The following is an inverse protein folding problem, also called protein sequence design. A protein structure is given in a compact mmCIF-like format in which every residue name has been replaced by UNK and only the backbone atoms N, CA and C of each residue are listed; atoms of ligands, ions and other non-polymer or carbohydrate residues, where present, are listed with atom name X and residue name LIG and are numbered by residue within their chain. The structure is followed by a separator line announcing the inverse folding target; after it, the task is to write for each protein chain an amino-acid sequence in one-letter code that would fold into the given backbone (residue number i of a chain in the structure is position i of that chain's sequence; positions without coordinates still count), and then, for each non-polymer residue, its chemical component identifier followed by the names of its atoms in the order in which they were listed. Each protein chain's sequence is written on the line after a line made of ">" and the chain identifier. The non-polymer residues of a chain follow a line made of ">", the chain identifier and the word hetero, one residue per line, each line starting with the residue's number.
data_IF_744994961866
#
_entry.id   IF_744994961866
#
_cell.length_a   1.000
_cell.length_b   1.000
_cell.length_c   1.000
_cell.angle_alpha   90.00
_cell.angle_beta   90.00
_cell.angle_gamma   90.00
#
_symmetry.space_group_name_H-M   'P 1'
#
loop_
_entity.id
_entity.type
_entity.pdbx_description
1 polymer ?
#
# COMPACT_ATOMS: atom_id res chain seq x y z
N UNK A 1 -12.38 17.57 -26.76
CA UNK A 1 -11.35 16.81 -26.20
C UNK A 1 -11.98 17.07 -24.85
N UNK A 2 -12.63 16.43 -23.93
CA UNK A 2 -13.28 16.98 -22.47
C UNK A 2 -12.32 16.23 -21.35
N UNK A 3 -11.76 16.89 -20.46
CA UNK A 3 -11.33 16.77 -19.67
C UNK A 3 -12.07 16.47 -18.49
N UNK A 4 -11.97 15.04 -18.38
CA UNK A 4 -12.69 14.19 -17.50
C UNK A 4 -11.77 14.14 -16.51
N UNK A 5 -12.06 15.16 -15.60
CA UNK A 5 -10.78 15.54 -14.01
C UNK A 5 -11.49 14.54 -13.36
N UNK A 6 -10.30 12.68 -13.45
CA UNK A 6 -11.04 11.82 -12.80
C UNK A 6 -11.02 12.27 -11.25
N UNK A 7 -12.35 12.05 -10.65
CA UNK A 7 -12.57 12.60 -9.23
C UNK A 7 -13.07 11.22 -8.45
N UNK A 8 -12.62 11.31 -7.47
CA UNK A 8 -13.31 10.33 -6.34
C UNK A 8 -14.69 10.69 -6.27
N UNK A 9 -15.62 9.86 -6.59
CA UNK A 9 -17.45 10.11 -6.35
C UNK A 9 -17.31 9.49 -4.94
N UNK A 10 -18.31 10.45 -3.52
CA UNK A 10 -18.94 10.12 -2.95
C UNK A 10 -20.35 10.58 -3.35
N UNK A 11 -21.41 9.70 -2.22
CA UNK A 11 -22.76 9.99 -2.45
C UNK A 11 -23.30 11.29 -2.47
N UNK A 12 -22.33 12.21 -0.99
CA UNK A 12 -22.76 13.58 -0.75
C UNK A 12 -22.34 14.66 -1.74
N UNK A 13 -20.70 13.99 -2.63
CA UNK A 13 -20.51 15.41 -3.48
C UNK A 13 -21.19 15.42 -4.48
N UNK A 14 -21.73 13.80 -5.14
CA UNK A 14 -22.84 13.59 -6.57
C UNK A 14 -24.07 14.23 -6.24
N UNK A 15 -24.39 14.27 -4.75
CA UNK A 15 -25.60 14.99 -4.54
C UNK A 15 -25.87 15.89 -4.66
N UNK A 16 -24.81 16.68 -4.13
CA UNK A 16 -24.23 18.19 -4.23
C UNK A 16 -24.00 19.00 -5.66
N UNK A 17 -23.64 18.00 -6.24
CA UNK A 17 -23.33 18.30 -7.60
C UNK A 17 -24.25 18.29 -9.08
N UNK A 18 -25.52 17.08 -8.10
CA UNK A 18 -26.85 17.29 -8.98
C UNK A 18 -27.79 18.69 -8.65
N UNK A 19 -27.44 18.79 -6.92
CA UNK A 19 -28.51 20.05 -6.78
C UNK A 19 -27.97 21.44 -7.77
N UNK A 20 -26.32 21.34 -7.83
CA UNK A 20 -26.29 22.39 -8.64
C UNK A 20 -26.46 22.68 -9.57
N UNK A 21 -26.58 21.57 -10.21
CA UNK A 21 -26.57 21.40 -11.71
C UNK A 21 -28.25 21.81 -12.06
N UNK A 22 -29.41 21.39 -11.17
CA UNK A 22 -30.62 21.57 -11.02
C UNK A 22 -31.67 20.45 -11.48
N UNK A 23 -30.57 19.32 -11.62
CA UNK A 23 -31.05 17.92 -12.57
C UNK A 23 -32.01 17.17 -11.37
N UNK A 24 -31.67 17.23 -10.20
CA UNK A 24 -32.64 16.90 -8.87
C UNK A 24 -32.13 17.04 -7.61
N UNK A 25 -33.39 17.54 -6.43
CA UNK A 25 -32.84 17.17 -5.04
C UNK A 25 -33.37 16.14 -4.34
N UNK A 26 -32.56 15.29 -4.31
CA UNK A 26 -32.88 13.90 -3.13
C UNK A 26 -32.06 13.69 -2.28
N UNK A 27 -32.54 12.29 -1.53
CA UNK A 27 -32.05 12.44 -0.47
C UNK A 27 -30.91 11.02 -0.83
N UNK A 28 -29.83 11.22 0.27
CA UNK A 28 -28.34 10.22 -0.14
C UNK A 28 -29.35 8.98 -0.28
N UNK A 29 -30.08 8.43 0.62
CA UNK A 29 -30.44 7.27 0.66
C UNK A 29 -31.56 6.67 -0.97
N UNK A 30 -31.81 8.07 -1.68
CA UNK A 30 -32.98 7.98 -2.71
C UNK A 30 -31.76 7.39 -3.76
N UNK A 31 -30.64 8.64 -3.83
CA UNK A 31 -29.50 8.06 -4.84
C UNK A 31 -28.83 7.27 -4.76
N UNK A 32 -28.86 6.28 -3.76
CA UNK A 32 -27.88 5.09 -3.19
C UNK A 32 -29.15 4.18 -4.22
N UNK A 33 -30.23 4.16 -4.16
CA UNK A 33 -30.75 3.54 -5.21
C UNK A 33 -30.87 3.52 -6.01
N UNK A 34 -31.54 4.40 -6.78
CA UNK A 34 -31.02 4.98 -8.16
C UNK A 34 -29.55 4.59 -9.05
N UNK A 35 -28.24 4.76 -7.98
CA UNK A 35 -27.35 4.36 -8.76
C UNK A 35 -27.32 2.84 -8.94
N UNK A 36 -27.80 2.36 -8.06
CA UNK A 36 -27.46 0.72 -8.04
C UNK A 36 -28.81 0.16 -9.43
N UNK A 37 -29.53 0.72 -9.64
CA UNK A 37 -30.27 0.40 -10.95
C UNK A 37 -29.93 0.97 -11.95
N UNK A 38 -29.15 1.96 -12.01
CA UNK A 38 -28.57 2.35 -13.36
C UNK A 38 -27.46 1.29 -13.35
N UNK A 39 -27.05 0.63 -12.45
CA UNK A 39 -26.31 -0.04 -12.73
C UNK A 39 -24.63 0.32 -11.93
N UNK A 40 -24.65 0.92 -10.97
CA UNK A 40 -23.23 1.81 -10.57
C UNK A 40 -23.03 0.58 -9.41
N UNK A 41 -22.07 0.73 -8.46
CA UNK A 41 -21.77 0.03 -7.36
C UNK A 41 -20.49 0.60 -6.40
N UNK A 42 -20.64 0.65 -5.62
CA UNK A 42 -19.97 1.23 -4.42
C UNK A 42 -19.02 0.24 -4.12
N UNK A 43 -17.67 0.35 -4.75
CA UNK A 43 -16.61 -0.98 -4.58
C UNK A 43 -15.23 -0.40 -4.00
N UNK A 44 -14.48 -1.15 -3.84
CA UNK A 44 -12.96 -0.98 -3.84
C UNK A 44 -12.25 -0.46 -4.96
N UNK A 45 -11.28 0.45 -5.19
CA UNK A 45 -10.72 0.88 -6.24
C UNK A 45 -9.94 -0.24 -6.40
N UNK A 46 -9.80 -1.46 -7.05
CA UNK A 46 -8.71 -2.40 -7.05
C UNK A 46 -8.52 -2.71 -8.68
N UNK A 47 -6.82 -2.33 -8.16
CA UNK A 47 -6.80 -3.17 -10.31
C UNK A 47 -5.77 -4.05 -10.24
N UNK A 48 -6.17 -4.82 -9.41
CA UNK A 48 -5.47 -5.77 -9.46
C UNK A 48 -6.65 -7.43 -9.78
N UNK A 49 -7.10 -7.41 -11.19
CA UNK A 49 -8.08 -8.32 -11.34
C UNK A 49 -7.74 -9.89 -11.33
N UNK A 50 -6.43 -9.94 -11.26
CA UNK A 50 -5.79 -11.71 -11.15
C UNK A 50 -4.29 -11.57 -10.82
N UNK A 51 -4.35 -12.25 -9.35
CA UNK A 51 -2.98 -12.69 -9.10
C UNK A 51 -2.68 -13.75 -9.69
N UNK A 52 -1.77 -14.80 -11.20
CA UNK A 52 -1.26 -15.87 -11.47
C UNK A 52 -0.13 -16.21 -11.25
N UNK A 53 0.08 -16.83 -10.24
CA UNK A 53 1.70 -17.66 -9.53
C UNK A 53 2.53 -17.77 -10.87
N UNK A 54 3.49 -17.52 -11.21
CA UNK A 54 4.36 -18.18 -12.45
C UNK A 54 4.96 -19.27 -11.81
N UNK A 55 5.37 -20.23 -12.34
CA UNK A 55 5.95 -21.74 -12.04
C UNK A 55 7.40 -21.12 -11.58
N UNK A 56 7.81 -20.36 -11.94
CA UNK A 56 9.64 -20.13 -10.98
C UNK A 56 9.24 -19.18 -10.00
N UNK A 57 8.25 -18.28 -9.72
CA UNK A 57 8.09 -17.68 -8.20
C UNK A 57 7.73 -18.57 -7.57
N UNK A 58 6.53 -19.88 -7.55
CA UNK A 58 6.63 -20.73 -6.97
C UNK A 58 7.71 -21.83 -6.79
N UNK A 59 8.67 -21.68 -7.37
CA UNK A 59 9.70 -22.54 -7.29
C UNK A 59 10.80 -21.71 -6.17
N UNK A 60 11.07 -20.94 -6.56
CA UNK A 60 12.27 -19.35 -5.85
C UNK A 60 11.11 -19.59 -4.04
N UNK A 61 9.58 -19.00 -3.89
CA UNK A 61 9.12 -19.72 -2.94
C UNK A 61 9.17 -20.81 -1.94
N UNK A 62 9.11 -22.21 -2.78
CA UNK A 62 9.34 -23.47 -2.45
C UNK A 62 10.87 -23.90 -2.07
N UNK A 63 12.04 -23.22 -2.53
CA UNK A 63 13.41 -23.35 -1.60
C UNK A 63 13.52 -22.16 -0.96
N UNK A 64 13.12 -21.16 -0.71
CA UNK A 64 13.01 -20.31 0.48
C UNK A 64 11.90 -21.00 1.66
N UNK A 65 10.88 -21.57 1.42
CA UNK A 65 10.36 -22.08 2.44
C UNK A 65 11.13 -23.38 3.19
N UNK A 66 11.66 -24.32 2.26
CA UNK A 66 12.84 -25.03 2.83
C UNK A 66 13.82 -24.61 4.19
N UNK A 67 14.82 -23.50 3.13
CA UNK A 67 15.61 -22.67 4.06
C UNK A 67 15.55 -21.98 5.34
N UNK A 68 14.01 -21.55 5.37
CA UNK A 68 13.34 -21.25 6.14
C UNK A 68 13.22 -21.83 7.69
N UNK A 69 12.49 -23.10 7.26
CA UNK A 69 12.23 -24.80 7.62
C UNK A 69 13.42 -25.02 8.29
N UNK A 70 15.08 -24.98 7.91
CA UNK A 70 15.76 -25.85 8.20
C UNK A 70 16.25 -25.30 9.12
N UNK A 71 16.87 -23.22 9.44
CA UNK A 71 16.38 -23.27 10.36
C UNK A 71 15.40 -22.95 11.53
N UNK A 72 14.53 -23.29 11.35
CA UNK A 72 13.18 -22.99 12.61
C UNK A 72 13.74 -24.61 12.99
N UNK A 73 14.27 -25.79 12.36
CA UNK A 73 14.02 -27.20 13.33
C UNK A 73 15.35 -27.19 13.34
N UNK A 74 16.44 -26.54 13.48
CA UNK A 74 17.71 -26.71 13.38
C UNK A 74 17.97 -26.89 15.17
N UNK A 75 19.56 -27.68 15.10
CA UNK A 75 19.76 -27.57 16.80
C UNK A 75 20.09 -26.40 17.82
N UNK A 76 20.16 -25.76 16.70
CA UNK A 76 20.38 -23.62 17.42
C UNK A 76 19.23 -22.67 16.55
N UNK A 77 18.42 -22.46 16.36
CA UNK A 77 17.60 -21.55 15.72
C UNK A 77 18.24 -20.18 15.37
N UNK A 78 18.15 -19.61 14.49
CA UNK A 78 18.88 -18.51 14.73
C UNK A 78 17.40 -17.43 14.68
N UNK A 79 17.28 -16.08 15.21
CA UNK A 79 16.10 -15.39 15.73
C UNK A 79 16.04 -14.92 14.15
N UNK A 80 15.10 -15.05 13.82
CA UNK A 80 14.88 -14.60 12.02
C UNK A 80 13.99 -13.11 12.64
N UNK A 81 14.50 -12.01 12.10
CA UNK A 81 14.07 -10.72 11.74
C UNK A 81 13.39 -10.16 10.62
N UNK A 82 12.51 -9.90 10.33
CA UNK A 82 11.31 -9.29 9.66
C UNK A 82 12.14 -8.00 9.36
N UNK A 83 12.37 -7.19 7.60
CA UNK A 83 12.09 -5.66 7.58
C UNK A 83 10.92 -5.29 6.32
N UNK A 84 10.75 -4.40 6.07
CA UNK A 84 9.56 -3.91 5.66
C UNK A 84 9.73 -2.22 5.62
N UNK A 85 9.20 -1.91 4.28
CA UNK A 85 9.01 -0.91 3.86
C UNK A 85 7.53 -0.30 3.91
N UNK A 86 6.57 0.53 4.67
CA UNK A 86 5.34 0.54 4.01
C UNK A 86 4.90 2.60 4.03
N UNK A 87 4.18 2.66 3.74
CA UNK A 87 3.28 4.17 3.75
C UNK A 87 2.14 4.22 3.89
N UNK A 88 1.83 5.96 4.17
CA UNK A 88 0.44 6.27 4.86
C UNK A 88 0.66 7.60 4.49
N UNK A 89 -0.81 7.75 3.66
CA UNK A 89 -1.22 9.30 3.04
C UNK A 89 -0.76 10.30 4.36
N UNK A 90 -0.44 11.30 4.20
CA UNK A 90 -1.15 12.09 5.20
C UNK A 90 -2.47 12.68 5.35
N UNK A 91 -3.63 12.90 4.14
CA UNK A 91 -4.67 12.63 4.24
C UNK A 91 -5.75 11.32 4.58
N UNK A 92 -4.72 10.20 4.85
CA UNK A 92 -5.59 8.68 4.64
C UNK A 92 -5.99 8.51 3.51
N UNK A 93 -6.27 7.01 3.30
CA UNK A 93 -6.42 6.15 2.21
C UNK A 93 -8.14 6.11 2.05
N UNK A 94 -9.17 6.96 1.49
CA UNK A 94 -10.59 6.50 0.79
C UNK A 94 -10.64 5.23 0.20
N UNK A 95 -10.58 4.35 0.04
CA UNK A 95 -10.10 3.06 -0.70
C UNK A 95 -11.87 2.86 -1.78
N UNK A 96 -13.39 3.53 -1.44
CA UNK A 96 -13.86 2.71 -1.99
C UNK A 96 -14.57 3.76 -2.82
N UNK A 97 -15.03 3.52 -4.02
CA UNK A 97 -16.06 4.94 -4.49
C UNK A 97 -17.68 4.37 -5.46
N UNK A 98 -17.85 5.50 -5.87
CA UNK A 98 -18.95 4.92 -6.86
C UNK A 98 -18.40 4.92 -8.09
N UNK A 99 -18.84 3.75 -8.61
CA UNK A 99 -17.88 3.54 -10.63
C UNK A 99 -19.02 2.53 -11.20
N UNK A 100 -18.84 2.60 -12.15
CA UNK A 100 -19.84 1.57 -13.24
C UNK A 100 -18.97 0.21 -13.47
N UNK A 101 -18.97 -0.09 -14.49
CA UNK A 101 -18.64 -1.48 -14.93
C UNK A 101 -17.70 -1.17 -15.80
N UNK A 102 -17.15 -0.06 -16.30
CA UNK A 102 -16.00 0.55 -17.31
C UNK A 102 -14.57 0.48 -16.44
N UNK A 103 -13.75 0.43 -17.35
CA UNK A 103 -12.65 -0.02 -16.58
C UNK A 103 -12.13 1.64 -16.15
N UNK A 104 -12.49 2.72 -17.19
CA UNK A 104 -11.47 3.97 -16.65
C UNK A 104 -12.26 5.15 -16.03
N UNK A 105 -13.57 4.28 -15.15
CA UNK A 105 -14.05 5.27 -14.17
C UNK A 105 -13.82 5.64 -12.94
N UNK A 106 -12.77 4.90 -12.45
CA UNK A 106 -11.61 4.76 -11.91
C UNK A 106 -10.00 4.92 -11.70
N UNK A 107 -10.07 6.53 -11.35
CA UNK A 107 -8.64 7.40 -10.54
C UNK A 107 -9.45 7.68 -9.36
N UNK A 108 -8.01 8.00 -8.71
CA UNK A 108 -8.20 9.25 -7.55
C UNK A 108 -7.48 10.55 -8.28
N UNK A 109 -7.67 11.33 -8.68
CA UNK A 109 -6.98 12.43 -9.00
C UNK A 109 -5.41 12.32 -8.19
N UNK A 110 -4.21 12.71 -9.05
CA UNK A 110 -2.90 12.23 -8.54
C UNK A 110 -2.49 13.52 -7.29
N UNK A 111 -2.06 13.15 -6.19
CA UNK A 111 -2.00 13.91 -5.30
C UNK A 111 -3.23 13.75 -4.01
N UNK A 112 -4.52 13.88 -4.81
CA UNK A 112 -5.60 13.58 -4.02
C UNK A 112 -5.42 13.47 -2.08
N UNK A 113 -4.20 11.87 -2.14
CA UNK A 113 -4.18 11.44 -0.78
C UNK A 113 -3.05 12.23 -0.08
N UNK A 114 -2.47 13.62 -0.82
CA UNK A 114 -1.82 14.05 -0.09
C UNK A 114 -0.04 13.57 0.13
N UNK A 115 1.14 13.85 0.93
CA UNK A 115 2.28 13.51 1.01
C UNK A 115 2.05 12.03 1.64
N UNK A 116 3.06 11.34 1.11
CA UNK A 116 3.42 9.81 1.84
C UNK A 116 4.06 10.10 3.24
N UNK A 117 4.08 9.43 4.38
CA UNK A 117 5.12 8.81 5.43
C UNK A 117 5.27 7.65 5.41
N UNK A 118 7.14 7.84 4.93
CA UNK A 118 7.47 6.49 4.75
C UNK A 118 8.29 5.90 6.12
N UNK A 119 7.61 4.54 6.39
CA UNK A 119 7.92 3.85 7.64
C UNK A 119 8.92 2.80 7.20
N UNK A 120 10.10 2.63 7.54
CA UNK A 120 10.82 1.32 7.22
C UNK A 120 11.04 1.16 9.38
N UNK A 121 10.46 -0.62 9.38
CA UNK A 121 10.93 -0.73 10.60
C UNK A 121 11.38 -2.38 10.38
N UNK A 122 12.17 -3.24 11.40
CA UNK A 122 12.08 -4.42 11.63
C UNK A 122 11.26 -5.06 12.93
N UNK A 123 11.06 -6.36 12.82
CA UNK A 123 10.74 -6.85 14.06
C UNK A 123 10.79 -8.67 14.19
N UNK A 124 10.24 -8.89 14.73
CA UNK A 124 10.52 -10.39 15.25
C UNK A 124 9.48 -11.19 15.60
N UNK A 125 9.61 -12.61 15.85
CA UNK A 125 8.02 -13.06 16.80
C UNK A 125 7.99 -12.47 18.19
N UNK A 126 9.09 -11.63 19.22
CA UNK A 126 9.34 -11.46 20.08
C UNK A 126 8.52 -9.62 19.89
N UNK A 127 8.28 -9.26 18.96
CA UNK A 127 8.06 -7.82 18.71
C UNK A 127 8.99 -6.85 17.69
N UNK A 128 8.84 -5.56 18.23
CA UNK A 128 9.28 -4.36 17.09
C UNK A 128 11.18 -4.63 17.84
N UNK A 129 11.93 -4.20 16.96
CA UNK A 129 13.29 -3.73 17.29
C UNK A 129 13.36 -2.68 17.78
N UNK A 130 13.88 -2.54 19.03
CA UNK A 130 13.37 -1.38 19.61
C UNK A 130 14.68 -0.48 18.89
N UNK A 131 14.10 0.59 18.68
CA UNK A 131 15.79 1.67 18.07
C UNK A 131 15.55 1.57 16.27
N UNK A 132 14.92 0.80 15.80
CA UNK A 132 15.26 0.39 14.38
C UNK A 132 14.30 0.93 13.25
N UNK A 133 13.43 1.82 14.35
CA UNK A 133 11.84 2.76 13.39
C UNK A 133 12.38 3.90 13.00
N UNK A 134 12.21 3.81 11.34
CA UNK A 134 12.49 5.05 10.19
C UNK A 134 11.44 5.86 10.44
N UNK A 135 11.32 7.05 10.21
CA UNK A 135 10.25 7.30 9.39
C UNK A 135 10.64 8.84 8.78
N UNK A 136 9.97 9.08 7.75
CA UNK A 136 10.55 10.24 6.69
C UNK A 136 9.24 10.33 6.24
N UNK A 137 8.90 11.73 5.71
CA UNK A 137 8.01 12.11 4.48
C UNK A 137 8.70 12.16 3.06
N UNK A 138 7.56 11.88 2.25
CA UNK A 138 7.61 12.34 0.65
C UNK A 138 8.25 13.29 0.52
N UNK A 139 9.20 14.50 -0.61
CA UNK A 139 9.61 15.57 -1.09
C UNK A 139 8.61 15.85 -1.94
N UNK A 140 7.91 14.39 -2.51
CA UNK A 140 6.97 14.69 -3.96
C UNK A 140 5.95 14.26 -3.81
N UNK A 141 4.66 14.96 -4.15
CA UNK A 141 3.62 14.71 -3.93
C UNK A 141 2.87 13.70 -5.49
N UNK A 142 4.20 13.23 -6.11
CA UNK A 142 4.03 11.96 -7.54
C UNK A 142 3.53 10.74 -7.08
N UNK A 143 2.86 9.98 -7.84
CA UNK A 143 2.95 8.53 -7.27
C UNK A 143 4.11 7.60 -7.22
N UNK A 144 5.20 7.97 -7.91
CA UNK A 144 6.51 7.45 -8.20
C UNK A 144 7.33 7.93 -6.82
N UNK A 145 7.39 6.93 -6.05
CA UNK A 145 7.87 6.54 -4.82
C UNK A 145 9.26 6.03 -4.64
N UNK A 146 9.39 5.04 -5.82
CA UNK A 146 11.30 4.40 -6.00
C UNK A 146 12.36 5.04 -5.68
N UNK A 147 12.33 6.56 -5.56
CA UNK A 147 13.29 6.99 -5.84
C UNK A 147 13.67 7.87 -4.22
N UNK A 148 12.58 7.53 -3.38
CA UNK A 148 12.93 8.28 -2.01
C UNK A 148 12.99 7.02 -0.58
N UNK A 149 12.74 6.32 -0.93
CA UNK A 149 13.81 5.24 -0.13
C UNK A 149 14.65 4.65 -1.23
N UNK A 150 15.74 4.83 -1.07
CA UNK A 150 16.97 4.50 -2.06
C UNK A 150 17.91 3.31 -1.34
N UNK A 151 18.90 2.99 -1.91
CA UNK A 151 20.13 2.15 -1.17
C UNK A 151 21.12 2.93 -0.23
N UNK A 152 21.43 4.37 -0.22
CA UNK A 152 21.85 5.12 0.74
C UNK A 152 21.32 5.13 1.85
N UNK A 153 19.85 5.56 2.05
CA UNK A 153 18.83 5.67 3.13
C UNK A 153 19.36 3.95 3.73
N UNK A 154 18.91 3.07 3.02
CA UNK A 154 18.88 1.85 3.38
C UNK A 154 20.28 1.19 4.14
N UNK A 155 20.71 1.60 3.52
CA UNK A 155 22.34 1.31 4.35
C UNK A 155 22.68 2.00 5.15
N UNK A 156 22.08 3.66 5.38
CA UNK A 156 22.37 4.25 6.14
C UNK A 156 21.69 3.48 7.56
N UNK A 157 20.20 3.23 7.14
CA UNK A 157 19.39 2.95 8.39
C UNK A 157 19.81 1.29 9.09
N UNK A 158 20.30 0.44 7.72
CA UNK A 158 20.45 -1.09 8.62
C UNK A 158 22.05 -0.98 9.45
N UNK A 159 22.89 -0.10 9.03
CA UNK A 159 24.19 -0.13 9.66
C UNK A 159 24.05 0.91 10.95
N UNK A 160 23.32 2.10 10.97
CA UNK A 160 23.03 2.96 11.97
C UNK A 160 22.02 2.61 13.09
N UNK A 161 20.67 1.74 12.73
CA UNK A 161 19.86 1.67 13.59
C UNK A 161 19.35 -0.27 13.49
N UNK A 162 19.09 -0.59 12.90
CA UNK A 162 19.01 -1.90 12.61
C UNK A 162 20.40 -2.87 13.36
N UNK A 163 21.01 -3.07 12.79
CA UNK A 163 21.99 -3.93 12.96
C UNK A 163 22.57 -3.72 14.43
N UNK A 164 22.75 -2.54 15.27
CA UNK A 164 23.29 -2.08 15.90
C UNK A 164 22.54 -2.65 17.35
N UNK A 165 21.29 -2.70 17.13
CA UNK A 165 20.31 -2.85 17.89
C UNK A 165 19.68 -4.93 17.71
N UNK A 166 20.68 -5.39 17.52
CA UNK A 166 19.78 -7.27 17.05
C UNK A 166 20.99 -7.92 18.00
N UNK A 167 20.42 -8.69 18.36
CA UNK A 167 20.90 -9.83 19.53
C UNK A 167 21.38 -10.92 18.26
N UNK A 168 22.68 -11.18 18.58
CA UNK A 168 24.04 -11.84 17.54
C UNK A 168 23.68 -13.43 18.09
N UNK A 169 23.41 -14.39 17.04
CA UNK A 169 23.26 -14.19 15.92
C UNK A 169 21.75 -14.13 15.31
N UNK A 170 21.40 -13.36 14.49
CA UNK A 170 20.24 -13.10 13.80
C UNK A 170 19.67 -13.52 12.41
N UNK A 171 19.27 -13.46 11.86
CA UNK A 171 19.06 -13.80 10.46
C UNK A 171 17.70 -12.94 10.01
N UNK A 172 18.00 -11.99 8.75
CA UNK A 172 17.48 -11.13 8.29
C UNK A 172 17.02 -11.31 6.93
N UNK A 173 15.48 -11.19 7.04
CA UNK A 173 14.59 -11.57 6.04
C UNK A 173 14.17 -10.19 5.35
N UNK A 174 14.20 -10.34 3.78
CA UNK A 174 13.78 -8.57 3.42
C UNK A 174 13.01 -9.47 1.85
N UNK A 175 11.96 -8.83 1.39
CA UNK A 175 12.39 -8.86 -0.28
C UNK A 175 13.35 -8.28 -0.97
N UNK A 176 13.02 -8.70 -2.51
CA UNK A 176 13.70 -7.83 -3.35
C UNK A 176 13.96 -7.01 -4.15
N UNK A 177 14.19 -5.41 -3.75
CA UNK A 177 13.55 -4.75 -3.80
C UNK A 177 14.98 -4.11 -4.60
N UNK A 178 15.17 -3.42 -5.70
CA UNK A 178 16.23 -3.32 -6.21
C UNK A 178 17.28 -1.84 -5.32
N UNK A 179 17.07 -1.69 -4.48
CA UNK A 179 17.60 -0.84 -3.63
C UNK A 179 18.27 -1.31 -2.11
N UNK A 180 17.77 -2.72 -2.29
CA UNK A 180 18.42 -3.57 -0.60
C UNK A 180 19.87 -3.52 -1.36
#
# INVERSE_FOLDING_TARGET
>A
MFNFLEKHVTLTSLNNELKNKEIVSISNPSLSKILKELGFKYRKDDNRRSLMERTNIASQRACFLRKYRENRYSASPREVIFLDETWIYAKGTKINSWQDSNVKSVRKPQGYDGKRFIIVHAGSSKGFVEGASLLFSSKSLTMDYHGEMNGNIFTQWITTQLIPNLEEPSLILMDNAPYH
#
